data_IF_705771682296
#
_entry.id   IF_705771682296
#
_cell.length_a   1.000
_cell.length_b   1.000
_cell.length_c   1.000
_cell.angle_alpha   90.00
_cell.angle_beta   90.00
_cell.angle_gamma   90.00
#
_symmetry.space_group_name_H-M   'P 1'
#
loop_
_entity.id
_entity.type
_entity.pdbx_description
1 polymer ?
#
# COMPACT_ATOMS: atom_id res chain seq x y z
N UNK A 1 -25.85 36.61 13.81
CA UNK A 1 -24.28 36.21 13.11
C UNK A 1 -24.35 34.55 13.40
N UNK A 2 -24.99 34.07 12.44
CA UNK A 2 -24.75 32.79 11.80
C UNK A 2 -23.44 32.44 11.49
N UNK A 3 -23.19 31.03 11.81
CA UNK A 3 -22.15 30.28 11.30
C UNK A 3 -23.36 28.69 10.96
N UNK A 4 -23.67 28.92 10.11
CA UNK A 4 -24.52 27.59 9.15
C UNK A 4 -23.53 26.11 9.11
N UNK A 5 -24.29 25.55 10.01
CA UNK A 5 -24.43 24.25 10.66
C UNK A 5 -24.69 23.40 9.06
N UNK A 6 -23.97 23.09 8.30
CA UNK A 6 -23.78 22.10 7.65
C UNK A 6 -24.11 20.84 7.99
N UNK A 7 -25.72 20.26 7.45
CA UNK A 7 -26.39 18.82 7.72
C UNK A 7 -25.32 17.91 7.45
N UNK A 8 -24.70 17.43 8.83
CA UNK A 8 -23.91 16.65 8.80
C UNK A 8 -24.71 15.26 7.89
N UNK A 9 -24.15 14.87 6.70
CA UNK A 9 -24.95 13.36 6.43
C UNK A 9 -25.03 12.28 7.09
N UNK A 10 -25.93 11.73 6.79
CA UNK A 10 -26.14 10.81 7.91
C UNK A 10 -25.40 9.57 7.66
N UNK A 11 -24.77 8.92 8.87
CA UNK A 11 -23.27 7.63 9.06
C UNK A 11 -23.89 6.60 7.70
N UNK A 12 -23.26 6.20 6.78
CA UNK A 12 -23.79 5.29 6.14
C UNK A 12 -24.01 4.01 6.55
N UNK A 13 -24.86 3.59 6.03
CA UNK A 13 -26.00 2.15 6.50
C UNK A 13 -25.10 0.95 7.00
N UNK A 14 -23.45 1.11 6.76
CA UNK A 14 -22.69 -0.20 7.36
C UNK A 14 -22.12 0.57 8.48
N UNK A 15 -21.68 2.24 8.94
CA UNK A 15 -21.04 2.27 9.60
C UNK A 15 -22.14 2.72 10.94
N UNK A 16 -23.40 2.21 10.91
CA UNK A 16 -23.95 2.33 12.09
C UNK A 16 -24.06 0.70 12.63
N UNK A 17 -23.77 0.45 14.13
CA UNK A 17 -24.05 -0.28 15.15
C UNK A 17 -25.11 -1.08 14.44
N UNK A 18 -25.51 -2.50 14.81
CA UNK A 18 -26.71 -3.25 14.36
C UNK A 18 -27.93 -2.80 15.35
N UNK A 19 -28.67 -2.47 15.18
CA UNK A 19 -29.62 -2.00 16.68
C UNK A 19 -29.36 -3.37 17.61
N UNK A 20 -28.84 -3.07 18.89
CA UNK A 20 -29.05 -3.44 19.99
C UNK A 20 -30.25 -4.58 19.96
N UNK A 21 -30.54 -5.09 19.06
CA UNK A 21 -31.01 -6.67 19.54
C UNK A 21 -30.14 -7.34 21.09
N UNK A 22 -30.87 -7.16 22.21
CA UNK A 22 -30.18 -7.44 23.09
C UNK A 22 -29.05 -8.29 23.87
N UNK A 23 -28.35 -8.72 22.96
CA UNK A 23 -27.72 -9.71 22.87
C UNK A 23 -26.81 -10.10 23.82
N UNK A 24 -27.08 -10.37 25.32
CA UNK A 24 -26.24 -10.72 25.88
C UNK A 24 -24.93 -10.97 25.81
N UNK A 25 -23.79 -10.87 26.60
CA UNK A 25 -22.29 -10.98 26.70
C UNK A 25 -22.44 -12.21 26.37
N UNK A 26 -23.25 -13.47 27.25
CA UNK A 26 -23.46 -14.22 26.84
C UNK A 26 -23.53 -15.31 25.44
N UNK A 27 -24.53 -14.39 24.24
CA UNK A 27 -24.75 -15.03 23.01
C UNK A 27 -23.42 -14.84 22.12
N UNK A 28 -22.70 -13.32 22.34
CA UNK A 28 -21.98 -13.25 21.53
C UNK A 28 -20.45 -14.76 21.84
N UNK A 29 -20.02 -15.47 23.02
CA UNK A 29 -19.93 -16.06 23.69
C UNK A 29 -19.96 -17.16 22.91
N UNK A 30 -21.49 -17.58 22.37
CA UNK A 30 -21.87 -18.93 22.17
C UNK A 30 -21.72 -18.55 20.37
N UNK A 31 -21.99 -17.67 20.10
CA UNK A 31 -21.95 -17.43 18.05
C UNK A 31 -20.06 -17.81 18.42
N UNK A 32 -19.18 -17.02 18.78
CA UNK A 32 -17.69 -17.46 18.53
C UNK A 32 -17.43 -18.92 19.02
N UNK A 33 -18.03 -19.44 19.82
CA UNK A 33 -17.67 -20.97 20.17
C UNK A 33 -18.38 -21.37 19.08
N UNK A 34 -19.30 -21.25 18.27
CA UNK A 34 -19.94 -22.05 17.25
C UNK A 34 -19.09 -21.80 16.21
N UNK A 35 -18.68 -21.07 16.09
CA UNK A 35 -17.91 -20.64 14.45
C UNK A 35 -16.15 -21.26 15.24
N UNK A 36 -15.72 -21.46 16.49
CA UNK A 36 -14.70 -22.13 16.34
C UNK A 36 -14.94 -23.72 16.50
N UNK A 37 -15.74 -24.57 17.19
CA UNK A 37 -15.97 -25.55 17.12
C UNK A 37 -16.38 -26.24 15.49
N UNK A 38 -16.95 -25.06 14.32
CA UNK A 38 -17.22 -25.35 12.87
C UNK A 38 -16.01 -25.42 12.00
N UNK A 39 -15.10 -24.42 12.61
CA UNK A 39 -13.67 -24.66 12.23
C UNK A 39 -12.59 -25.62 12.53
N UNK A 40 -12.79 -25.85 13.66
CA UNK A 40 -12.09 -27.28 14.20
C UNK A 40 -12.81 -28.46 13.36
N UNK A 41 -13.88 -28.84 13.55
CA UNK A 41 -14.59 -29.94 13.15
C UNK A 41 -14.67 -30.03 11.49
N UNK A 42 -14.40 -28.94 11.41
CA UNK A 42 -14.19 -28.86 9.37
C UNK A 42 -16.06 -28.82 8.45
N UNK A 43 -17.05 -28.44 9.95
CA UNK A 43 -18.07 -28.92 9.28
C UNK A 43 -19.28 -27.29 9.55
N UNK A 44 -18.91 -26.34 8.44
CA UNK A 44 -20.41 -25.51 8.73
C UNK A 44 -21.61 -25.57 9.29
N UNK A 45 -21.77 -26.45 7.76
CA UNK A 45 -23.29 -26.71 7.59
C UNK A 45 -23.81 -27.85 8.04
N UNK A 46 -24.72 -28.60 8.01
CA UNK A 46 -25.29 -29.68 7.89
C UNK A 46 -25.79 -30.52 6.70
N UNK A 47 -24.99 -31.63 6.56
CA UNK A 47 -24.84 -31.93 4.99
C UNK A 47 -23.53 -31.65 4.27
N UNK A 48 -23.39 -30.54 4.39
CA UNK A 48 -21.92 -30.02 3.47
C UNK A 48 -20.75 -30.78 3.52
N UNK A 49 -19.94 -31.52 2.77
CA UNK A 49 -18.75 -31.88 3.18
C UNK A 49 -17.50 -31.40 3.88
N UNK A 50 -16.90 -32.16 4.69
CA UNK A 50 -15.60 -31.14 5.62
C UNK A 50 -14.82 -30.55 5.08
N UNK A 51 -14.41 -29.24 5.34
CA UNK A 51 -13.59 -28.66 4.62
C UNK A 51 -12.78 -28.17 5.43
N UNK A 52 -11.58 -28.64 5.22
CA UNK A 52 -10.34 -28.64 6.69
C UNK A 52 -10.02 -26.81 7.02
N UNK A 53 -10.08 -26.62 7.97
CA UNK A 53 -9.92 -25.26 8.78
C UNK A 53 -8.57 -24.25 8.22
N UNK A 54 -9.20 -23.35 7.49
CA UNK A 54 -8.15 -22.60 6.50
C UNK A 54 -7.65 -21.65 7.51
N UNK A 55 -6.53 -20.95 8.11
CA UNK A 55 -6.50 -19.92 8.67
C UNK A 55 -5.07 -19.64 8.59
N UNK A 56 -5.71 -18.21 7.98
CA UNK A 56 -4.75 -17.04 7.61
C UNK A 56 -4.59 -15.79 8.72
N UNK A 57 -3.09 -16.28 8.82
CA UNK A 57 -1.98 -15.66 9.66
C UNK A 57 -1.89 -13.94 8.84
N UNK A 58 -2.36 -13.33 8.09
CA UNK A 58 -2.42 -12.24 7.63
C UNK A 58 -3.80 -11.46 7.59
N UNK A 59 -3.33 -10.75 7.88
CA UNK A 59 -4.45 -8.88 7.62
C UNK A 59 -4.72 -8.90 6.20
N UNK A 60 -5.73 -9.64 5.54
CA UNK A 60 -5.96 -9.38 4.21
C UNK A 60 -5.46 -7.83 3.46
N UNK A 61 -4.96 -7.04 2.42
CA UNK A 61 -4.69 -5.76 1.98
C UNK A 61 -6.17 -5.63 2.07
N UNK A 62 -7.09 -6.05 2.05
CA UNK A 62 -8.56 -4.98 2.26
C UNK A 62 -9.18 -5.14 3.53
N UNK A 63 -8.57 -5.46 4.82
CA UNK A 63 -8.65 -5.72 6.19
C UNK A 63 -7.36 -4.35 6.53
N UNK A 64 -6.43 -3.97 5.69
CA UNK A 64 -5.36 -3.05 6.02
C UNK A 64 -5.72 -1.71 5.19
N UNK A 65 -6.40 -1.72 4.74
CA UNK A 65 -7.38 -0.56 3.73
C UNK A 65 -8.36 -0.28 4.62
N UNK A 66 -9.53 -0.71 4.74
CA UNK A 66 -10.58 -0.72 5.46
C UNK A 66 -10.76 -0.18 7.47
N UNK A 67 -9.42 -0.65 7.60
CA UNK A 67 -8.51 -0.20 8.65
C UNK A 67 -8.01 1.33 8.77
N UNK A 68 -7.69 1.94 7.40
CA UNK A 68 -7.00 3.33 7.18
C UNK A 68 -5.66 2.89 7.81
N UNK A 69 -5.43 2.09 8.00
CA UNK A 69 -3.60 1.44 8.47
C UNK A 69 -2.91 2.40 6.98
N UNK A 70 -3.04 3.76 7.01
CA UNK A 70 -2.46 4.76 6.77
C UNK A 70 -0.49 4.75 6.65
N UNK A 71 0.05 3.70 7.43
CA UNK A 71 1.35 3.57 8.03
C UNK A 71 1.21 1.82 7.57
N UNK A 72 2.45 1.73 6.47
CA UNK A 72 2.79 0.68 6.69
C UNK A 72 3.24 0.08 8.20
N UNK A 73 4.07 -1.31 8.07
CA UNK A 73 4.62 -1.27 9.31
C UNK A 73 6.12 -0.42 9.01
N UNK A 74 6.70 0.10 10.63
CA UNK A 74 7.66 1.25 10.83
C UNK A 74 8.93 0.83 10.19
N UNK A 75 9.01 -0.35 9.65
CA UNK A 75 10.35 -0.79 8.59
C UNK A 75 9.66 -0.20 7.29
N UNK A 76 8.33 0.31 6.77
CA UNK A 76 8.64 1.08 5.37
C UNK A 76 8.90 1.81 5.45
N UNK A 77 9.83 2.60 4.69
CA UNK A 77 9.99 4.08 4.56
C UNK A 77 8.97 5.19 4.51
N UNK A 78 9.22 6.17 5.59
CA UNK A 78 7.93 7.28 5.14
C UNK A 78 8.47 8.18 3.99
N UNK A 79 8.47 7.65 2.73
CA UNK A 79 9.10 8.36 1.73
C UNK A 79 8.17 10.32 1.38
N UNK A 80 6.75 9.66 1.70
CA UNK A 80 5.75 10.74 1.55
C UNK A 80 6.22 12.32 2.89
N UNK A 81 6.45 11.56 3.65
CA UNK A 81 6.77 12.96 4.52
C UNK A 81 7.83 13.68 4.61
N UNK A 82 8.97 12.70 3.49
CA UNK A 82 10.25 13.19 3.53
C UNK A 82 10.29 14.07 1.75
N UNK A 83 9.06 13.43 1.25
CA UNK A 83 9.10 14.34 -0.11
C UNK A 83 8.57 15.38 -0.07
N UNK A 84 7.78 15.81 0.83
CA UNK A 84 6.71 17.28 1.01
C UNK A 84 7.67 18.43 1.59
N UNK A 85 8.95 17.79 2.57
CA UNK A 85 9.79 18.73 3.06
C UNK A 85 11.01 19.31 2.05
N UNK A 86 10.79 18.67 0.79
CA UNK A 86 12.17 18.71 0.12
C UNK A 86 11.87 20.25 -0.85
N UNK A 87 12.93 20.80 -1.24
CA UNK A 87 12.90 21.77 -1.46
C UNK A 87 13.57 21.60 -3.33
N UNK A 88 14.16 20.82 -3.76
CA UNK A 88 15.31 20.54 -4.69
C UNK A 88 14.72 19.85 -5.37
N UNK A 89 15.05 19.29 -6.70
CA UNK A 89 14.41 17.97 -7.71
C UNK A 89 15.47 17.27 -7.43
N UNK A 90 17.15 17.87 -7.54
CA UNK A 90 17.66 16.63 -7.18
C UNK A 90 17.52 15.50 -5.62
N UNK A 91 17.23 16.54 -4.83
CA UNK A 91 17.34 15.69 -3.59
C UNK A 91 15.96 14.94 -3.73
N UNK A 92 14.82 15.46 -4.27
CA UNK A 92 13.38 14.27 -4.67
C UNK A 92 13.84 13.04 -5.33
N UNK A 93 14.65 13.28 -6.21
CA UNK A 93 15.45 11.94 -6.97
C UNK A 93 15.62 11.14 -6.43
N UNK A 94 17.20 11.80 -5.62
CA UNK A 94 18.02 11.09 -4.87
C UNK A 94 17.04 9.75 -3.71
N UNK A 95 16.47 10.61 -2.81
CA UNK A 95 15.14 9.97 -1.95
C UNK A 95 14.62 9.12 -2.58
N UNK A 96 13.70 9.26 -3.76
CA UNK A 96 12.92 8.38 -4.06
C UNK A 96 13.95 6.85 -4.91
N UNK A 97 14.93 7.34 -5.35
CA UNK A 97 15.82 6.30 -5.58
C UNK A 97 16.70 5.45 -4.39
N UNK A 98 16.73 6.08 -3.50
CA UNK A 98 17.57 5.72 -2.05
C UNK A 98 16.06 4.55 -1.46
N UNK A 99 14.71 4.98 -1.41
CA UNK A 99 13.73 4.31 -1.24
C UNK A 99 13.19 3.05 -2.12
N UNK A 100 13.57 2.86 -3.72
CA UNK A 100 13.43 2.29 -4.46
C UNK A 100 14.25 0.81 -4.28
N UNK A 101 15.87 1.53 -4.11
CA UNK A 101 16.99 0.21 -3.76
C UNK A 101 16.63 -0.19 -2.38
N UNK A 102 15.88 0.24 -1.24
CA UNK A 102 15.88 -0.53 0.05
C UNK A 102 14.47 -1.48 -0.23
N UNK A 103 13.66 -0.84 -1.07
CA UNK A 103 12.69 -1.48 -1.63
C UNK A 103 13.17 -3.02 -2.30
N UNK A 104 13.65 -2.81 -3.22
CA UNK A 104 14.17 -3.43 -4.09
C UNK A 104 15.19 -5.03 -3.54
N UNK A 105 15.67 -4.13 -2.62
CA UNK A 105 17.01 -5.31 -1.68
C UNK A 105 16.27 -5.97 -0.74
N UNK A 106 14.84 -5.53 -0.05
CA UNK A 106 14.31 -6.45 1.17
C UNK A 106 13.40 -7.27 -0.13
N UNK A 107 12.95 -6.69 -0.69
CA UNK A 107 11.95 -7.87 -1.85
C UNK A 107 12.70 -9.12 -2.44
N UNK A 108 13.91 -8.71 -2.57
CA UNK A 108 15.00 -9.65 -3.46
C UNK A 108 15.63 -10.38 -2.16
N UNK A 109 15.26 -10.13 -1.25
CA UNK A 109 16.26 -10.63 0.04
C UNK A 109 18.20 -10.80 -0.02
N UNK A 110 18.35 -9.28 -0.73
CA UNK A 110 20.10 -8.65 -1.02
C UNK A 110 19.63 -8.01 0.15
N UNK A 111 21.42 -7.68 -0.02
CA UNK A 111 22.10 -6.23 0.70
C UNK A 111 21.79 -5.07 -0.56
N UNK A 112 21.53 -4.01 0.32
CA UNK A 112 21.30 -2.49 -0.15
C UNK A 112 22.58 -2.74 -1.37
N UNK A 113 23.84 -2.54 -0.64
CA UNK A 113 24.59 -2.50 -1.66
C UNK A 113 25.01 -2.92 -2.78
N UNK A 114 24.25 -4.18 -2.81
CA UNK A 114 24.53 -5.27 -4.50
C UNK A 114 23.35 -4.08 -5.03
N UNK A 115 22.47 -3.44 -5.14
CA UNK A 115 21.62 -2.65 -5.94
C UNK A 115 22.37 -1.27 -6.58
N UNK A 116 22.46 -1.58 -7.69
CA UNK A 116 23.15 0.08 -7.98
C UNK A 116 22.20 0.99 -9.13
N UNK A 117 21.63 2.45 -8.73
CA UNK A 117 20.99 3.04 -9.07
C UNK A 117 20.87 2.96 -10.93
N UNK A 118 22.23 2.76 -10.95
CA UNK A 118 22.72 3.00 -12.85
C UNK A 118 22.50 1.71 -13.58
N UNK A 119 21.72 0.79 -13.39
CA UNK A 119 21.43 -0.29 -13.52
C UNK A 119 19.66 -0.57 -13.70
N UNK A 120 19.12 -0.76 -15.06
CA UNK A 120 17.25 -1.41 -14.60
C UNK A 120 17.16 -1.99 -13.61
N UNK A 121 15.49 -1.80 -12.91
CA UNK A 121 15.45 -2.65 -12.55
C UNK A 121 15.15 -4.47 -13.03
N UNK A 122 15.01 -4.42 -13.98
CA UNK A 122 14.48 -5.59 -15.30
C UNK A 122 15.97 -6.50 -14.63
N UNK A 123 17.17 -5.58 -14.32
CA UNK A 123 18.36 -6.64 -14.55
C UNK A 123 19.32 -7.15 -13.50
N UNK A 124 17.77 -6.90 -12.24
CA UNK A 124 18.17 -7.13 -10.94
C UNK A 124 16.97 -8.61 -11.13
N UNK A 125 16.71 -9.06 -12.04
CA UNK A 125 15.51 -10.05 -11.75
C UNK A 125 14.30 -9.52 -11.38
N UNK A 126 13.77 -8.76 -11.58
CA UNK A 126 12.52 -8.07 -11.45
C UNK A 126 11.79 -8.34 -12.11
N UNK A 127 10.53 -9.18 -11.77
CA UNK A 127 9.50 -9.84 -12.80
C UNK A 127 8.59 -9.06 -12.71
N UNK A 128 7.15 -10.35 -13.68
CA UNK A 128 6.01 -9.27 -13.84
C UNK A 128 5.00 -9.19 -12.20
N UNK A 129 5.25 -10.19 -11.40
CA UNK A 129 4.54 -9.88 -9.93
C UNK A 129 5.32 -8.81 -9.08
N UNK A 130 6.47 -9.06 -8.71
CA UNK A 130 7.56 -7.73 -8.50
C UNK A 130 6.83 -6.53 -8.98
N UNK A 131 7.05 -6.66 -10.25
CA UNK A 131 6.76 -5.11 -10.82
C UNK A 131 5.51 -4.60 -10.61
N UNK A 132 4.30 -5.79 -10.19
CA UNK A 132 3.07 -4.97 -10.06
C UNK A 132 3.22 -4.36 -8.76
N UNK A 133 3.57 -5.51 -7.71
CA UNK A 133 3.85 -5.04 -5.84
C UNK A 133 4.83 -3.97 -6.16
N UNK A 134 5.39 -3.63 -6.64
CA UNK A 134 6.49 -1.83 -6.90
C UNK A 134 5.63 -1.27 -7.15
N UNK A 135 4.90 -1.48 -8.05
CA UNK A 135 4.04 -0.03 -8.48
C UNK A 135 2.77 0.04 -8.02
N UNK A 136 2.22 -0.81 -7.00
CA UNK A 136 1.10 -0.18 -6.05
C UNK A 136 1.79 0.27 -5.02
N UNK A 137 3.33 -0.14 -4.47
CA UNK A 137 3.98 0.66 -3.33
C UNK A 137 4.02 2.23 -3.93
N UNK A 138 4.88 2.16 -5.05
CA UNK A 138 5.67 3.78 -5.55
C UNK A 138 3.82 4.51 -5.79
N UNK A 139 2.69 4.14 -5.77
CA UNK A 139 1.65 4.53 -5.95
C UNK A 139 0.92 4.83 -4.73
N UNK A 140 1.01 4.49 -3.87
CA UNK A 140 0.51 4.99 -2.16
C UNK A 140 1.91 5.71 -1.90
N UNK A 141 3.20 5.47 -1.82
CA UNK A 141 4.15 6.37 -1.22
C UNK A 141 4.17 7.20 -2.10
N UNK A 142 4.51 7.53 -2.89
CA UNK A 142 4.90 8.62 -4.06
C UNK A 142 4.00 9.42 -4.47
N UNK A 143 2.74 8.43 -4.27
CA UNK A 143 1.36 9.30 -5.50
C UNK A 143 1.77 9.35 -6.88
N UNK A 144 2.15 8.73 -7.39
CA UNK A 144 2.76 8.81 -8.58
C UNK A 144 2.10 7.19 -9.47
N UNK A 145 1.79 7.55 -10.82
CA UNK A 145 1.52 6.68 -11.34
C UNK A 145 2.41 5.76 -12.36
N UNK A 146 2.91 5.05 -12.23
CA UNK A 146 3.77 4.12 -13.34
C UNK A 146 3.50 3.26 -14.21
N UNK A 147 3.60 3.36 -15.00
CA UNK A 147 2.97 1.55 -15.92
C UNK A 147 4.33 0.39 -15.57
N UNK A 148 4.21 -1.03 -15.13
CA UNK A 148 4.72 -2.26 -14.93
C UNK A 148 5.40 -2.43 -16.14
N UNK A 149 5.34 -1.73 -17.50
CA UNK A 149 5.98 -1.92 -18.54
C UNK A 149 7.61 -1.07 -18.42
N UNK A 150 7.29 0.14 -17.40
CA UNK A 150 8.44 1.42 -17.21
C UNK A 150 9.63 0.77 -16.38
N UNK A 151 8.60 0.08 -15.20
CA UNK A 151 9.42 -0.86 -14.19
C UNK A 151 10.48 -1.80 -15.07
N UNK A 152 9.63 -2.94 -15.67
CA UNK A 152 10.41 -3.95 -16.33
C UNK A 152 11.13 -3.46 -17.47
N UNK A 153 11.41 -1.84 -18.06
CA UNK A 153 12.41 -1.39 -18.85
C UNK A 153 13.58 -1.44 -18.74
N UNK A 154 14.25 -1.02 -19.92
CA UNK A 154 15.85 -1.40 -20.10
C UNK A 154 16.26 0.09 -19.15
N UNK A 155 16.05 1.07 -18.81
CA UNK A 155 16.07 2.22 -18.18
C UNK A 155 16.69 2.08 -17.00
N UNK A 156 17.62 3.15 -16.73
CA UNK A 156 18.01 3.02 -15.59
C UNK A 156 16.92 3.30 -14.32
N UNK A 157 17.81 2.74 -13.18
CA UNK A 157 16.74 3.10 -12.16
C UNK A 157 16.56 4.53 -11.91
N UNK A 158 17.45 5.47 -12.07
CA UNK A 158 17.54 7.12 -11.74
C UNK A 158 17.07 8.00 -12.30
N UNK A 159 17.04 8.17 -13.56
CA UNK A 159 15.89 8.25 -14.90
C UNK A 159 14.49 8.09 -14.50
N UNK A 160 14.38 6.48 -14.02
CA UNK A 160 13.09 6.42 -13.71
C UNK A 160 12.63 7.27 -12.85
N UNK A 161 13.28 7.11 -11.51
CA UNK A 161 13.08 7.96 -10.31
C UNK A 161 12.54 9.10 -10.45
N UNK A 162 13.16 9.90 -11.54
CA UNK A 162 13.15 11.46 -11.96
C UNK A 162 12.27 11.58 -12.20
N UNK A 163 11.30 10.90 -13.13
CA UNK A 163 10.13 10.58 -13.85
C UNK A 163 9.63 10.47 -13.21
N UNK A 164 9.29 9.65 -12.05
CA UNK A 164 8.50 9.69 -11.08
C UNK A 164 8.09 10.87 -9.98
N UNK A 165 8.94 11.58 -9.67
CA UNK A 165 8.94 12.39 -8.75
C UNK A 165 8.28 13.55 -9.80
N UNK A 166 8.57 14.27 -10.89
CA UNK A 166 7.71 15.07 -11.88
C UNK A 166 6.16 14.38 -11.72
N UNK A 167 5.81 13.31 -12.58
CA UNK A 167 4.46 13.15 -12.05
C UNK A 167 3.72 13.12 -10.58
N UNK A 168 4.46 12.53 -9.55
CA UNK A 168 3.89 12.31 -8.23
C UNK A 168 3.66 14.10 -7.98
N UNK A 169 2.61 13.09 -7.03
CA UNK A 169 1.88 14.67 -6.08
C UNK A 169 2.02 14.88 -4.73
N UNK A 170 3.50 13.88 -4.45
CA UNK A 170 3.86 14.34 -3.49
C UNK A 170 4.55 15.43 -3.12
N UNK A 171 5.33 15.71 -4.20
CA UNK A 171 6.53 16.61 -4.58
C UNK A 171 5.72 18.15 -4.21
N UNK A 172 6.43 19.23 -3.74
CA UNK A 172 5.70 20.43 -3.69
C UNK A 172 6.00 20.94 -5.06
N UNK A 173 4.97 22.28 -5.46
CA UNK A 173 5.22 22.11 -6.99
C UNK A 173 6.35 23.17 -7.03
N UNK A 174 6.65 23.80 -6.30
CA UNK A 174 8.04 24.69 -6.19
C UNK A 174 9.36 24.10 -6.58
N UNK A 175 9.39 22.42 -6.65
CA UNK A 175 10.64 21.48 -6.61
C UNK A 175 10.41 20.66 -8.17
N UNK A 176 9.08 21.20 -9.15
CA UNK A 176 9.36 20.17 -10.45
C UNK A 176 9.69 21.27 -11.35
N UNK A 177 11.17 20.87 -11.90
CA UNK A 177 12.07 21.41 -13.07
C UNK A 177 10.87 22.15 -14.41
N UNK A 178 11.02 22.90 -13.94
CA UNK A 178 9.70 23.40 -15.45
C UNK A 178 11.19 23.68 -16.75
N UNK A 179 11.30 21.97 -17.37
CA UNK A 179 11.49 21.97 -18.60
C UNK A 179 11.84 19.99 -18.93
N UNK A 180 10.78 19.65 -19.82
CA UNK A 180 11.09 19.29 -21.07
C UNK A 180 10.28 19.06 -22.13
N UNK A 181 10.10 19.91 -23.13
CA UNK A 181 9.16 19.69 -24.11
C UNK A 181 8.98 18.53 -24.90
N UNK A 182 7.63 17.70 -24.56
CA UNK A 182 7.48 16.80 -25.66
C UNK A 182 7.25 17.49 -26.96
N UNK A 183 8.14 17.63 -28.31
CA UNK A 183 7.51 17.83 -29.62
C UNK A 183 7.26 16.67 -30.28
#
# INVERSE_FOLDING_TARGET
>A
MGVDSLPKKPPKPWCMRPPDHGLSSGSIRKEFSGILQAAIAGTSMPGAPPIGPQLITGLGTGGMMAQGMKNYPCWFNDTINQLQQITSLEQAVKLVTEAWIAKLAKSMVLKVEVIEASRPMSGYGVDSLLAAELRSWIQYEEQAEIGVFELLGTEATTPLARRTVEVSKAVPGGVKGVDASGG
#
